data_IF_895724418421
#
_entry.id   IF_895724418421
#
_cell.length_a   1.000
_cell.length_b   1.000
_cell.length_c   1.000
_cell.angle_alpha   90.00
_cell.angle_beta   90.00
_cell.angle_gamma   90.00
#
_symmetry.space_group_name_H-M   'P 1'
#
loop_
_entity.id
_entity.type
_entity.pdbx_description
1 polymer ?
#
# COMPACT_ATOMS: atom_id res chain seq x y z
N UNK A 1 0.50 18.15 8.57
CA UNK A 1 0.93 19.57 9.45
C UNK A 1 0.24 19.68 11.13
N UNK A 2 0.24 18.38 11.80
CA UNK A 2 0.20 18.37 13.23
C UNK A 2 1.60 18.27 13.87
N UNK A 3 2.33 18.15 12.91
CA UNK A 3 3.88 17.50 13.17
C UNK A 3 5.11 18.86 13.58
N UNK A 4 4.33 20.12 12.66
CA UNK A 4 4.88 21.55 13.07
C UNK A 4 4.52 21.92 13.96
N UNK A 5 3.04 21.74 14.42
CA UNK A 5 2.53 22.11 16.44
C UNK A 5 3.28 21.79 16.94
N UNK A 6 3.29 20.48 17.11
CA UNK A 6 3.91 19.88 18.26
C UNK A 6 5.60 20.91 18.66
N UNK A 7 6.29 21.26 17.27
CA UNK A 7 7.43 21.15 17.57
C UNK A 7 8.03 22.48 18.04
N UNK A 8 6.58 23.18 18.71
CA UNK A 8 6.55 25.03 19.33
C UNK A 8 5.95 25.08 20.35
N UNK A 9 6.08 24.03 21.08
CA UNK A 9 5.71 23.87 22.52
C UNK A 9 6.27 22.78 23.49
N UNK A 10 6.68 22.68 24.78
CA UNK A 10 7.28 22.07 25.79
C UNK A 10 7.30 20.67 25.75
N UNK A 11 6.52 20.19 24.87
CA UNK A 11 6.17 18.73 24.42
C UNK A 11 7.78 17.72 23.94
N UNK A 12 8.32 18.87 23.35
CA UNK A 12 9.95 18.11 22.90
C UNK A 12 10.76 18.08 24.12
N UNK A 13 10.73 18.27 25.24
CA UNK A 13 10.99 18.26 26.53
C UNK A 13 11.03 16.77 27.36
N UNK A 14 9.19 16.98 27.76
CA UNK A 14 8.37 15.63 27.82
C UNK A 14 8.92 14.09 27.17
N UNK A 15 9.14 14.34 25.80
CA UNK A 15 9.70 13.30 24.63
C UNK A 15 11.11 12.77 25.68
N UNK A 16 12.05 13.55 25.70
CA UNK A 16 13.02 13.65 26.32
C UNK A 16 12.93 12.80 27.62
N UNK A 17 12.23 13.05 28.72
CA UNK A 17 12.09 12.36 29.53
C UNK A 17 11.34 10.99 29.22
N UNK A 18 10.43 10.90 28.83
CA UNK A 18 9.63 9.76 28.42
C UNK A 18 9.77 9.43 27.05
N UNK A 19 11.02 8.99 27.05
CA UNK A 19 11.60 8.28 25.66
C UNK A 19 10.28 7.37 25.02
N UNK A 20 9.94 6.40 25.51
CA UNK A 20 9.39 5.45 25.18
C UNK A 20 7.67 6.10 24.76
N UNK A 21 6.96 7.28 25.13
CA UNK A 21 5.89 7.20 25.25
C UNK A 21 5.31 7.83 23.59
N UNK A 22 6.89 8.86 22.92
CA UNK A 22 6.20 8.87 21.71
C UNK A 22 6.34 8.11 20.59
N UNK A 23 6.88 6.76 21.16
CA UNK A 23 6.56 5.72 20.35
C UNK A 23 4.88 5.12 20.66
N UNK A 24 4.68 4.91 21.78
CA UNK A 24 3.02 4.63 21.35
C UNK A 24 1.99 5.21 21.23
N UNK A 25 2.11 6.62 21.10
CA UNK A 25 1.13 7.92 20.05
C UNK A 25 1.50 7.30 18.53
N UNK A 26 2.48 7.78 18.42
CA UNK A 26 2.76 8.06 16.70
C UNK A 26 2.72 6.71 16.35
N UNK A 27 3.14 6.15 16.49
CA UNK A 27 2.88 4.26 15.87
C UNK A 27 1.32 4.19 15.94
N UNK A 28 0.41 3.78 16.68
CA UNK A 28 -0.90 3.49 16.07
C UNK A 28 -1.68 4.36 14.99
N UNK A 29 -0.64 6.02 14.75
CA UNK A 29 -1.40 7.11 14.03
C UNK A 29 -0.70 6.48 12.63
N UNK A 30 0.33 6.12 12.70
CA UNK A 30 1.06 5.56 11.51
C UNK A 30 0.28 4.29 11.07
N UNK A 31 0.45 2.92 11.30
CA UNK A 31 -0.74 2.27 11.15
C UNK A 31 -1.98 2.52 10.65
N UNK A 32 -2.94 3.39 11.51
CA UNK A 32 -3.78 3.86 10.58
C UNK A 32 -4.11 4.54 9.12
N UNK A 33 -2.68 5.50 8.87
CA UNK A 33 -1.97 5.76 8.02
C UNK A 33 -1.74 4.98 7.04
N UNK A 34 -1.06 3.91 7.28
CA UNK A 34 -0.20 2.25 6.22
C UNK A 34 -1.85 1.32 5.73
N UNK A 35 -2.44 1.97 6.50
CA UNK A 35 -4.36 0.75 5.55
C UNK A 35 -5.03 1.48 4.70
N UNK A 36 -4.51 2.62 4.57
CA UNK A 36 -5.59 3.80 4.07
C UNK A 36 -5.36 3.39 2.49
N UNK A 37 -4.30 3.13 1.91
CA UNK A 37 -4.06 2.41 0.26
C UNK A 37 -5.09 0.79 0.23
N UNK A 38 -5.05 -0.33 1.09
CA UNK A 38 -5.79 -1.13 1.09
C UNK A 38 -7.56 -0.96 1.57
N UNK A 39 -7.76 -0.02 2.10
CA UNK A 39 -8.81 0.44 2.61
C UNK A 39 -9.51 0.99 1.19
N UNK A 40 -9.00 1.97 0.55
CA UNK A 40 -9.47 2.66 -0.25
C UNK A 40 -9.73 1.33 -1.57
N UNK A 41 -8.76 0.04 -1.91
CA UNK A 41 -8.97 -0.81 -2.59
C UNK A 41 -10.38 -1.38 -2.40
N UNK A 42 -10.32 -1.71 -1.31
CA UNK A 42 -11.63 -2.72 -0.72
C UNK A 42 -12.92 -2.00 -0.76
N UNK A 43 -12.84 -0.61 -0.60
CA UNK A 43 -13.89 0.34 -0.61
C UNK A 43 -15.01 0.21 -2.43
N UNK A 44 -13.65 0.22 -3.18
CA UNK A 44 -13.60 0.50 -4.88
C UNK A 44 -14.50 -0.91 -5.16
N UNK A 45 -13.47 -1.54 -4.58
CA UNK A 45 -13.89 -3.34 -4.61
C UNK A 45 -15.26 -3.08 -4.61
N UNK A 46 -15.89 -3.01 -3.56
CA UNK A 46 -17.25 -3.16 -2.66
C UNK A 46 -17.90 -2.51 -4.23
N UNK A 47 -17.61 -1.31 -4.43
CA UNK A 47 -18.47 -0.79 -5.45
C UNK A 47 -18.83 -1.14 -6.47
N UNK A 48 -17.73 -1.99 -6.92
CA UNK A 48 -17.61 -2.52 -8.59
C UNK A 48 -18.83 -3.92 -8.18
N UNK A 49 -18.57 -4.41 -7.16
CA UNK A 49 -19.89 -4.93 -6.59
C UNK A 49 -21.26 -5.16 -6.93
N UNK A 50 -21.59 -4.05 -6.20
CA UNK A 50 -22.69 -3.15 -6.17
C UNK A 50 -23.01 -2.68 -7.92
N UNK A 51 -22.19 -2.17 -8.65
CA UNK A 51 -22.60 -1.86 -10.10
C UNK A 51 -23.26 -3.49 -10.75
N UNK A 52 -22.41 -4.20 -10.39
CA UNK A 52 -22.67 -5.65 -11.17
C UNK A 52 -23.79 -6.38 -10.63
N UNK A 53 -23.72 -6.49 -9.31
CA UNK A 53 -25.18 -7.22 -8.64
C UNK A 53 -25.76 -6.74 -7.96
N UNK A 54 -26.88 -5.57 -8.14
CA UNK A 54 -27.43 -4.68 -7.32
C UNK A 54 -28.76 -5.82 -6.56
N UNK A 55 -29.32 -6.52 -7.47
CA UNK A 55 -30.28 -7.40 -6.74
C UNK A 55 -29.49 -8.22 -5.50
N UNK A 56 -28.26 -8.86 -5.71
CA UNK A 56 -28.04 -9.94 -4.77
C UNK A 56 -26.86 -8.84 -3.52
N UNK A 57 -26.45 -7.55 -4.13
CA UNK A 57 -26.27 -6.47 -2.97
C UNK A 57 -27.46 -5.91 -2.14
N UNK A 58 -28.25 -6.27 -2.19
CA UNK A 58 -29.33 -5.04 -1.25
C UNK A 58 -29.61 -6.43 -0.49
N UNK A 59 -29.93 -7.56 -0.91
CA UNK A 59 -29.99 -8.88 -0.01
C UNK A 59 -29.24 -9.25 0.99
N UNK A 60 -28.15 -9.18 0.94
CA UNK A 60 -26.89 -9.30 1.60
C UNK A 60 -26.13 -8.19 2.38
N UNK A 61 -26.61 -6.87 2.05
CA UNK A 61 -25.91 -5.63 2.28
C UNK A 61 -26.13 -5.26 3.70
N UNK A 62 -26.34 -5.72 5.11
CA UNK A 62 -26.46 -5.45 6.05
C UNK A 62 -25.09 -6.44 7.33
N UNK A 63 -24.27 -7.14 6.56
CA UNK A 63 -23.58 -8.08 6.96
C UNK A 63 -22.34 -8.23 6.85
N UNK A 64 -22.43 -7.99 5.41
CA UNK A 64 -20.64 -8.35 4.99
C UNK A 64 -19.53 -7.48 4.60
N UNK A 65 -20.04 -6.03 4.26
CA UNK A 65 -19.34 -5.10 3.99
C UNK A 65 -18.35 -4.40 5.09
N UNK A 66 -19.24 -4.35 6.10
CA UNK A 66 -18.65 -3.29 7.33
C UNK A 66 -17.67 -4.89 8.39
N UNK A 67 -18.20 -5.95 9.03
CA UNK A 67 -17.54 -6.95 9.66
C UNK A 67 -16.13 -7.26 8.98
N UNK A 68 -16.67 -7.52 7.69
CA UNK A 68 -15.34 -7.81 6.93
C UNK A 68 -14.33 -6.76 6.80
N UNK A 69 -14.36 -5.52 6.65
CA UNK A 69 -13.67 -4.63 6.45
C UNK A 69 -12.57 -4.51 7.91
N UNK A 70 -13.59 -4.55 8.63
CA UNK A 70 -12.79 -4.37 10.35
C UNK A 70 -11.93 -5.55 10.76
N UNK A 71 -12.35 -6.98 10.47
CA UNK A 71 -11.77 -8.53 10.45
C UNK A 71 -10.73 -8.19 9.45
N UNK A 72 -9.91 -7.94 8.02
CA UNK A 72 -9.14 -6.99 7.93
C UNK A 72 -8.28 -6.01 8.19
N UNK A 73 -8.87 -5.14 8.78
CA UNK A 73 -7.96 -4.04 9.43
C UNK A 73 -7.22 -4.79 10.32
N UNK A 74 -7.73 -5.47 11.33
CA UNK A 74 -7.38 -6.47 12.91
C UNK A 74 -6.06 -7.43 12.39
N UNK A 75 -6.41 -7.93 11.22
CA UNK A 75 -5.56 -8.99 10.44
C UNK A 75 -4.07 -8.54 10.28
N UNK A 76 -4.18 -7.29 9.74
CA UNK A 76 -2.93 -6.43 8.69
C UNK A 76 -2.78 -5.97 10.21
N UNK A 77 -3.04 -5.39 10.93
CA UNK A 77 -2.60 -4.30 12.25
C UNK A 77 -1.89 -5.54 12.61
N UNK A 78 -2.20 -7.11 13.09
CA UNK A 78 -1.46 -7.59 13.88
C UNK A 78 -0.26 -8.23 13.07
N UNK A 79 -0.63 -8.28 11.64
CA UNK A 79 0.97 -8.79 10.79
C UNK A 79 1.53 -7.49 10.61
N UNK A 80 1.43 -6.26 10.58
CA UNK A 80 2.59 -5.16 10.86
C UNK A 80 3.12 -5.25 12.39
N UNK A 81 2.55 -5.04 13.55
CA UNK A 81 3.03 -5.82 14.63
C UNK A 81 4.01 -6.89 14.83
N UNK A 82 3.70 -7.70 14.16
CA UNK A 82 4.55 -8.80 14.42
C UNK A 82 5.76 -8.94 13.19
N UNK A 83 5.58 -8.30 12.36
CA UNK A 83 6.69 -7.89 11.13
C UNK A 83 7.78 -6.99 11.82
N UNK A 84 7.29 -6.13 12.83
CA UNK A 84 8.08 -5.20 14.17
C UNK A 84 8.57 -6.24 14.91
N UNK A 85 7.87 -7.12 15.90
CA UNK A 85 8.49 -7.77 17.04
C UNK A 85 9.40 -9.21 16.53
N UNK A 86 8.82 -9.66 15.83
CA UNK A 86 9.18 -11.12 15.71
C UNK A 86 10.28 -10.59 14.28
N UNK A 87 10.62 -10.39 13.16
CA UNK A 87 11.02 -10.00 12.05
C UNK A 87 12.26 -9.30 12.34
N UNK A 88 12.24 -8.29 12.92
CA UNK A 88 13.41 -7.38 12.82
C UNK A 88 13.71 -6.85 14.67
N UNK A 89 12.88 -8.00 15.40
CA UNK A 89 13.76 -7.57 16.70
C UNK A 89 13.63 -6.89 17.64
N UNK A 90 13.28 -5.68 17.08
CA UNK A 90 13.64 -4.40 17.31
C UNK A 90 13.10 -3.94 18.90
N UNK A 91 14.14 -3.88 19.97
CA UNK A 91 14.07 -3.27 21.31
C UNK A 91 13.71 -2.02 21.32
N UNK A 92 12.38 -1.57 22.30
CA UNK A 92 12.24 -0.03 21.86
C UNK A 92 12.98 0.37 22.91
N UNK A 93 13.57 1.50 21.80
CA UNK A 93 14.92 2.06 22.45
C UNK A 93 14.63 3.29 21.25
N UNK A 94 14.48 4.18 21.55
CA UNK A 94 14.05 5.62 20.39
C UNK A 94 15.04 6.64 21.00
N UNK A 95 16.28 6.75 19.71
CA UNK A 95 17.57 7.78 20.21
C UNK A 95 16.71 9.34 20.66
N UNK A 96 17.28 9.53 21.37
CA UNK A 96 16.98 11.30 22.38
C UNK A 96 17.26 12.22 21.05
N UNK A 97 15.52 12.94 20.72
CA UNK A 97 15.59 14.24 19.84
C UNK A 97 15.50 13.45 18.47
N UNK A 98 14.70 12.44 18.49
CA UNK A 98 13.67 11.95 17.00
C UNK A 98 12.67 11.83 17.15
N UNK A 99 12.43 13.35 16.51
CA UNK A 99 10.74 13.58 15.78
C UNK A 99 9.85 13.08 15.42
N UNK A 100 10.69 12.06 14.38
CA UNK A 100 10.23 11.54 13.59
C UNK A 100 9.86 10.02 13.30
N UNK A 101 8.81 9.30 12.98
CA UNK A 101 8.71 7.90 12.77
C UNK A 101 9.81 7.29 12.45
N UNK A 102 10.21 7.52 11.06
CA UNK A 102 11.19 7.57 10.14
C UNK A 102 12.63 6.96 11.03
N UNK A 103 12.70 7.88 12.36
CA UNK A 103 14.34 7.79 12.80
C UNK A 103 13.55 6.83 14.47
N UNK A 104 12.91 6.57 14.93
CA UNK A 104 12.28 5.55 15.65
C UNK A 104 12.24 4.39 15.06
N UNK A 105 12.25 3.98 14.15
CA UNK A 105 11.86 2.35 13.42
C UNK A 105 13.37 2.20 13.17
N UNK A 106 13.81 0.69 12.68
CA UNK A 106 15.12 0.44 12.50
C UNK A 106 15.04 0.37 10.74
N UNK A 107 16.22 0.08 10.36
CA UNK A 107 16.59 0.24 8.62
C UNK A 107 15.89 -1.33 8.22
N UNK A 108 15.61 -2.29 9.03
CA UNK A 108 15.10 -3.49 8.24
C UNK A 108 13.40 -2.81 8.21
N UNK A 109 12.92 -2.39 9.51
CA UNK A 109 11.38 -2.16 9.45
C UNK A 109 11.34 -1.14 7.97
N UNK A 110 12.13 0.16 8.23
CA UNK A 110 11.84 1.11 7.04
C UNK A 110 12.20 0.21 5.62
N UNK A 111 12.84 -0.54 5.08
CA UNK A 111 13.18 -1.44 3.98
C UNK A 111 12.06 -2.20 4.01
N UNK A 112 11.13 -2.89 4.78
CA UNK A 112 10.32 -4.08 4.21
C UNK A 112 8.83 -2.97 4.15
N UNK A 113 8.51 -2.15 4.62
CA UNK A 113 7.40 -0.87 4.91
C UNK A 113 8.17 -0.25 3.39
N UNK A 114 9.13 0.27 3.18
CA UNK A 114 8.90 0.55 2.05
C UNK A 114 8.73 0.03 0.42
N UNK A 115 9.16 -1.61 0.39
CA UNK A 115 8.77 -2.66 -0.02
C UNK A 115 7.50 -2.80 -0.99
N UNK A 116 6.65 -3.11 1.24
CA UNK A 116 5.52 -3.18 0.88
C UNK A 116 4.06 -1.95 -0.28
N UNK A 117 4.70 -0.89 0.77
CA UNK A 117 4.23 0.51 -0.11
C UNK A 117 3.99 0.05 -1.62
N UNK A 118 5.43 0.29 -1.97
CA UNK A 118 5.71 -0.24 -3.38
C UNK A 118 4.24 -1.24 -4.72
N UNK A 119 4.56 -2.41 -3.52
CA UNK A 119 3.55 -3.65 -4.04
C UNK A 119 2.35 -3.52 -4.01
N UNK A 120 2.05 -2.36 -3.26
CA UNK A 120 0.45 -2.14 -3.09
C UNK A 120 -0.12 -1.36 -3.97
N UNK A 121 1.13 -0.20 -4.55
CA UNK A 121 0.48 0.80 -5.07
C UNK A 121 0.82 0.39 -7.01
N UNK A 122 1.53 -1.04 -7.08
CA UNK A 122 1.54 -2.08 -8.15
C UNK A 122 0.11 -2.26 -8.29
N UNK A 123 -0.39 -3.11 -7.47
CA UNK A 123 -1.72 -4.02 -7.35
C UNK A 123 -2.73 -3.13 -7.51
N UNK A 124 -2.85 -2.03 -7.43
CA UNK A 124 -3.50 -0.73 -6.99
C UNK A 124 -3.87 -0.28 -8.53
N UNK A 125 -2.81 0.03 -9.11
CA UNK A 125 -2.66 -0.08 -10.67
C UNK A 125 -3.64 -1.14 -11.48
N UNK A 126 -2.83 -2.24 -11.38
CA UNK A 126 -2.86 -3.64 -11.63
C UNK A 126 -4.88 -3.74 -11.36
N UNK A 127 -5.39 -3.54 -10.32
CA UNK A 127 -6.83 -3.58 -10.26
C UNK A 127 -7.41 -2.50 -11.22
N UNK A 128 -6.82 -1.13 -10.99
CA UNK A 128 -7.81 -0.38 -11.80
C UNK A 128 -8.01 -0.27 -13.23
N UNK A 129 -6.61 -1.02 -14.06
CA UNK A 129 -6.54 -1.27 -14.95
C UNK A 129 -7.70 -2.31 -14.99
N UNK A 130 -7.24 -3.34 -14.74
CA UNK A 130 -9.17 -4.56 -14.31
C UNK A 130 -10.32 -3.91 -14.53
N UNK A 131 -10.39 -2.89 -13.75
CA UNK A 131 -11.70 -2.39 -13.83
C UNK A 131 -12.19 -2.00 -15.26
N UNK A 132 -10.78 -0.75 -15.75
CA UNK A 132 -11.30 -0.30 -16.89
C UNK A 132 -11.12 -0.75 -17.96
N UNK A 133 -10.59 -1.53 -18.23
CA UNK A 133 -10.08 -2.70 -19.72
C UNK A 133 -11.17 -3.87 -19.91
N UNK A 134 -11.14 -4.52 -18.54
CA UNK A 134 -12.24 -5.51 -18.73
C UNK A 134 -13.49 -5.78 -18.14
N UNK A 135 -14.05 -4.89 -17.33
CA UNK A 135 -15.14 -4.44 -16.80
C UNK A 135 -16.21 -3.87 -16.86
N UNK A 136 -15.61 -1.97 -17.58
CA UNK A 136 -16.30 -1.30 -19.01
C UNK A 136 -16.55 -1.72 -19.89
N UNK A 137 -16.00 -2.04 -21.05
CA UNK A 137 -16.76 -2.66 -21.85
C UNK A 137 -17.85 -4.00 -21.57
N UNK A 138 -18.32 -4.93 -20.66
CA UNK A 138 -19.83 -5.75 -21.09
C UNK A 138 -20.51 -4.62 -19.95
N UNK A 139 -20.48 -3.68 -19.27
CA UNK A 139 -21.55 -2.77 -18.58
C UNK A 139 -22.17 -2.45 -19.76
N UNK A 140 -20.87 -1.34 -20.83
CA UNK A 140 -21.83 -0.93 -21.40
C UNK A 140 -22.58 -1.34 -22.53
N UNK A 141 -22.23 -2.39 -22.61
CA UNK A 141 -23.11 -3.52 -23.68
C UNK A 141 -24.25 -3.88 -23.38
N UNK A 142 -24.53 -3.99 -21.90
CA UNK A 142 -25.58 -4.27 -21.07
C UNK A 142 -27.05 -2.86 -20.93
N UNK A 143 -26.38 -1.86 -20.82
CA UNK A 143 -27.08 -1.07 -21.42
C UNK A 143 -27.69 -0.24 -22.62
N UNK A 144 -26.57 -0.62 -23.61
CA UNK A 144 -27.05 -0.48 -25.20
C UNK A 144 -28.11 -1.53 -25.90
N UNK A 145 -29.03 -2.04 -25.46
CA UNK A 145 -29.49 -3.17 -26.76
C UNK A 145 -29.06 -2.80 -28.09
N UNK A 146 -28.00 -3.22 -28.89
CA UNK A 146 -28.32 -3.39 -30.36
C UNK A 146 -26.94 -3.43 -30.66
N UNK A 147 -25.88 -3.66 -29.93
CA UNK A 147 -24.43 -3.49 -30.59
C UNK A 147 -23.51 -5.10 -31.04
N UNK A 148 -24.36 -6.06 -30.38
CA UNK A 148 -23.89 -7.53 -29.88
C UNK A 148 -22.77 -8.08 -31.54
N UNK A 149 -22.45 -7.35 -32.62
CA UNK A 149 -21.50 -7.78 -33.70
C UNK A 149 -20.16 -7.55 -33.48
N UNK A 150 -19.64 -6.32 -32.72
CA UNK A 150 -18.54 -5.95 -32.74
C UNK A 150 -17.90 -5.94 -31.30
N UNK A 151 -18.33 -6.30 -30.23
CA UNK A 151 -18.31 -6.46 -28.94
C UNK A 151 -16.95 -8.01 -28.93
N UNK A 152 -16.49 -8.87 -29.24
CA UNK A 152 -15.59 -9.38 -28.91
C UNK A 152 -14.48 -9.31 -29.52
N UNK A 153 -14.56 -8.56 -30.72
CA UNK A 153 -13.19 -7.82 -30.93
C UNK A 153 -13.00 -6.36 -30.27
N UNK A 154 -13.34 -5.67 -29.52
CA UNK A 154 -13.54 -4.49 -28.92
C UNK A 154 -12.91 -4.97 -27.41
N UNK A 155 -13.46 -5.98 -26.85
CA UNK A 155 -13.62 -6.40 -25.57
C UNK A 155 -11.51 -7.68 -25.55
N UNK A 156 -11.39 -7.75 -27.13
CA UNK A 156 -10.12 -8.64 -27.23
C UNK A 156 -8.83 -7.42 -26.81
N UNK A 157 -9.36 -6.38 -27.65
CA UNK A 157 -8.88 -5.34 -27.98
C UNK A 157 -8.19 -4.35 -26.33
N UNK A 158 -9.14 -4.17 -25.58
CA UNK A 158 -9.02 -3.76 -24.73
C UNK A 158 -8.07 -4.90 -23.58
N UNK A 159 -8.62 -5.91 -23.72
CA UNK A 159 -7.75 -7.00 -22.76
C UNK A 159 -6.51 -7.12 -23.44
N UNK A 160 -6.10 -7.21 -24.34
CA UNK A 160 -4.63 -7.07 -24.88
C UNK A 160 -4.06 -5.85 -24.58
N UNK A 161 -4.25 -4.71 -24.25
CA UNK A 161 -4.50 -3.09 -23.98
C UNK A 161 -3.83 -3.89 -22.27
N UNK A 162 -4.51 -4.03 -21.67
CA UNK A 162 -4.49 -4.23 -20.20
C UNK A 162 -3.23 -5.27 -20.07
N UNK A 163 -2.74 -6.10 -20.90
CA UNK A 163 -1.52 -7.11 -20.48
C UNK A 163 -0.22 -6.70 -21.08
N UNK A 164 -0.70 -5.55 -22.06
CA UNK A 164 0.75 -4.72 -22.47
C UNK A 164 1.04 -3.62 -21.72
N UNK A 165 -0.07 -2.73 -20.57
CA UNK A 165 0.41 -1.83 -19.76
C UNK A 165 0.58 -2.56 -18.34
N UNK A 166 0.63 -3.57 -18.30
CA UNK A 166 0.80 -4.37 -17.05
C UNK A 166 1.86 -4.71 -17.30
N UNK A 167 2.78 -5.29 -18.38
CA UNK A 167 3.95 -5.81 -18.73
C UNK A 167 5.09 -4.63 -18.87
N UNK A 168 4.23 -3.70 -19.33
CA UNK A 168 5.08 -2.32 -19.03
C UNK A 168 5.69 -1.84 -17.65
N UNK A 169 4.80 -1.79 -17.29
CA UNK A 169 4.64 -1.30 -15.56
C UNK A 169 5.55 -2.25 -14.75
N UNK A 170 5.44 -3.62 -14.98
CA UNK A 170 6.28 -4.78 -14.31
C UNK A 170 7.77 -4.56 -15.09
N UNK A 171 7.88 -4.10 -16.50
CA UNK A 171 9.30 -4.10 -16.93
C UNK A 171 10.37 -2.51 -16.30
N UNK A 172 9.35 -1.91 -16.03
CA UNK A 172 9.66 -0.31 -15.56
C UNK A 172 10.18 -0.72 -13.84
N UNK A 173 9.68 -1.55 -13.12
CA UNK A 173 9.66 -1.83 -11.67
C UNK A 173 11.17 -2.66 -11.54
N UNK A 174 11.51 -3.79 -12.80
CA UNK A 174 12.51 -4.83 -12.84
C UNK A 174 13.83 -3.83 -13.03
N UNK A 175 13.13 -2.98 -13.99
CA UNK A 175 14.76 -1.99 -14.61
C UNK A 175 14.83 -1.09 -13.48
N UNK A 176 14.16 -0.28 -13.08
CA UNK A 176 14.22 0.15 -11.82
C UNK A 176 15.63 -0.68 -10.11
N UNK A 177 14.54 -1.89 -10.16
CA UNK A 177 15.34 -2.61 -9.30
C UNK A 177 16.71 -2.72 -9.60
N UNK A 178 16.77 -3.06 -10.96
CA UNK A 178 18.02 -3.80 -11.21
C UNK A 178 19.28 -2.38 -11.44
N UNK A 179 18.65 -0.99 -11.31
CA UNK A 179 19.60 0.26 -11.31
C UNK A 179 20.08 0.22 -9.89
N UNK A 180 19.08 -0.08 -8.92
CA UNK A 180 19.30 0.33 -7.75
C UNK A 180 20.29 -0.87 -7.06
N UNK A 181 20.18 -2.21 -7.60
CA UNK A 181 21.14 -3.07 -6.83
C UNK A 181 22.53 -2.71 -7.66
N UNK A 182 22.39 -2.29 -9.27
CA UNK A 182 24.15 -1.62 -9.63
C UNK A 182 24.78 -0.28 -8.93
N UNK A 183 24.31 0.41 -8.07
CA UNK A 183 24.85 0.82 -7.53
C UNK A 183 25.29 0.52 -6.22
N UNK A 184 24.50 -0.32 -5.89
CA UNK A 184 24.95 -0.91 -4.29
C UNK A 184 25.62 -1.46 -4.55
N UNK A 185 26.25 -2.55 -5.60
CA UNK A 185 27.78 -3.07 -5.77
C UNK A 185 28.47 -2.50 -6.02
N UNK A 186 28.07 -1.30 -6.76
CA UNK A 186 29.52 0.11 -7.48
C UNK A 186 29.97 0.42 -5.85
N UNK A 187 29.11 0.75 -5.21
CA UNK A 187 29.04 1.67 -3.55
C UNK A 187 29.97 0.36 -2.69
N UNK A 188 29.85 -1.05 -2.46
CA UNK A 188 30.30 -1.86 -1.71
C UNK A 188 31.57 -2.20 -2.05
N UNK A 189 32.16 -1.92 -3.75
CA UNK A 189 33.23 -2.04 -4.34
C UNK A 189 33.94 -1.31 -4.23
N UNK A 190 33.64 -0.06 -3.62
CA UNK A 190 34.51 1.24 -3.15
C UNK A 190 34.94 1.16 -1.74
N UNK A 191 34.29 0.46 -1.38
CA UNK A 191 34.29 0.63 0.78
C UNK A 191 35.35 -0.19 0.85
N UNK A 192 35.28 -1.57 0.00
CA UNK A 192 36.55 -2.32 0.37
C UNK A 192 37.83 -2.10 -0.46
N UNK A 193 38.02 -1.31 -1.11
CA UNK A 193 39.28 -0.48 -1.53
C UNK A 193 39.64 0.52 -1.11
N UNK A 194 38.68 1.68 -0.31
CA UNK A 194 39.19 2.47 1.29
C UNK A 194 39.84 1.81 2.69
N UNK A 195 40.26 0.76 2.63
CA UNK A 195 40.16 0.20 3.66
C UNK A 195 41.39 -0.92 3.74
N UNK A 196 42.55 -0.34 2.91
CA UNK A 196 43.88 -0.93 2.51
C UNK A 196 44.91 0.21 3.00
#
# INVERSE_FOLDING_TARGET
MIIMFLSTTDAVQFFIDHRNFAFYIVYPVYLISSMRALLVLFIEMDRTFSAYFPITFFNYRKFIPTIFIIILLFVYALFDVSAMFLFCGDSIDVPPGCISIMCALSMCYRNYWLGYEQANRLALIDTFIIIVFDLIPPIIVSHVPNFYRYVGPVNAFFKTMGFVVEGYLVSINLRKRFQKSKTTIFVGKIDTSSSK
#
